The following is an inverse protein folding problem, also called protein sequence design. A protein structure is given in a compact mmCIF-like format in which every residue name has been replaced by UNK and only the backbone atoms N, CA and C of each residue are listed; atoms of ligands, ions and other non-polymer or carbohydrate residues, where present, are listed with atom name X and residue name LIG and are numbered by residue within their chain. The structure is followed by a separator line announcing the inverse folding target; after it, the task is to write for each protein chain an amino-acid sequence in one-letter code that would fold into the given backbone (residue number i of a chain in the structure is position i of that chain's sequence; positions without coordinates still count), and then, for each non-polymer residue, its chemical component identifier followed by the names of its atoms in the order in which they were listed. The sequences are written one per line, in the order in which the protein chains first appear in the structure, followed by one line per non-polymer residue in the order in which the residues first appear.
data_IF_690143738065
#
_entry.id   IF_690143738065
#
_cell.length_a   1.000
_cell.length_b   1.000
_cell.length_c   1.000
_cell.angle_alpha   90.00
_cell.angle_beta   90.00
_cell.angle_gamma   90.00
#
_symmetry.space_group_name_H-M   'P 1'
#
loop_
_entity.id
_entity.type
_entity.pdbx_description
1 polymer ?
#
# COMPACT_ATOMS: atom_id res chain seq x y z
N UNK A 1 3.07 -4.80 -8.23
CA UNK A 1 2.21 -5.77 -9.12
C UNK A 1 1.41 -5.31 -10.03
N UNK A 2 1.08 -5.43 -10.94
CA UNK A 2 -0.09 -4.35 -11.66
C UNK A 2 -1.29 -4.80 -11.34
N UNK A 3 -1.98 -3.38 -10.76
CA UNK A 3 -3.26 -3.47 -10.68
C UNK A 3 -3.78 -3.43 -8.83
N UNK A 4 -2.53 -3.47 -8.07
CA UNK A 4 -2.79 -3.22 -6.48
C UNK A 4 -2.06 -2.14 -6.69
N UNK A 5 -2.74 -0.81 -5.27
CA UNK A 5 -2.11 0.07 -4.60
C UNK A 5 -2.15 -0.65 -3.39
N UNK A 6 -0.81 -0.02 -2.06
CA UNK A 6 -0.64 -0.53 -1.02
C UNK A 6 -0.99 0.86 -0.36
N UNK A 7 -1.49 0.59 0.74
CA UNK A 7 -1.78 2.11 1.43
C UNK A 7 -1.07 1.95 3.05
N UNK A 8 -0.44 1.84 3.45
CA UNK A 8 0.03 2.75 4.89
C UNK A 8 -0.42 3.78 5.89
N UNK A 9 -1.54 3.68 6.49
CA UNK A 9 -1.78 4.82 7.86
C UNK A 9 -2.65 5.44 6.50
N UNK A 10 -3.75 5.32 6.03
CA UNK A 10 -4.37 5.78 4.67
C UNK A 10 -2.95 6.97 3.58
N UNK A 11 -1.30 6.71 3.81
CA UNK A 11 -0.59 7.08 3.08
C UNK A 11 -0.06 6.08 2.16
N UNK A 12 0.42 6.65 0.64
CA UNK A 12 0.80 5.97 -0.29
C UNK A 12 2.23 4.90 -0.36
N UNK A 13 2.52 3.71 -0.13
CA UNK A 13 3.35 3.11 0.32
C UNK A 13 4.49 4.02 -0.53
N UNK A 14 4.71 4.23 -1.74
CA UNK A 14 5.53 4.84 -2.15
C UNK A 14 6.23 5.61 -1.95
N UNK A 15 5.95 6.42 -1.18
CA UNK A 15 6.13 7.38 -0.43
C UNK A 15 7.05 7.05 0.70
N UNK A 16 6.82 6.48 1.23
CA UNK A 16 6.71 5.64 2.62
C UNK A 16 8.11 4.86 2.31
N UNK A 17 8.70 4.41 1.18
CA UNK A 17 10.22 3.79 0.88
C UNK A 17 10.05 2.44 0.46
N UNK A 18 8.86 1.88 0.15
CA UNK A 18 8.65 0.90 -0.30
C UNK A 18 8.52 -0.16 0.17
N UNK A 19 9.66 -1.59 -0.46
CA UNK A 19 10.07 -2.59 0.54
C UNK A 19 11.26 -2.01 1.25
N UNK A 20 11.61 -1.15 1.90
CA UNK A 20 12.42 -0.53 2.87
C UNK A 20 11.58 -0.43 3.69
N UNK A 21 10.33 -0.09 4.04
CA UNK A 21 9.62 0.37 5.13
C UNK A 21 9.18 -0.80 6.26
N UNK A 22 10.57 -0.29 7.45
CA UNK A 22 9.93 -1.27 8.23
C UNK A 22 8.51 -1.29 8.97
N UNK A 23 7.63 -2.56 9.02
CA UNK A 23 6.33 -2.34 9.57
C UNK A 23 6.21 -1.68 10.89
N UNK A 24 5.96 -0.71 11.73
CA UNK A 24 5.46 -0.41 12.87
C UNK A 24 4.23 -1.15 13.14
N UNK A 25 4.47 -1.53 14.47
CA UNK A 25 2.90 -2.07 15.75
C UNK A 25 1.93 -0.83 15.55
N UNK A 26 1.01 -1.49 15.20
CA UNK A 26 -0.29 -0.61 15.03
C UNK A 26 -0.55 0.41 13.79
N UNK A 27 0.03 -0.33 12.51
CA UNK A 27 -0.08 -0.17 11.02
C UNK A 27 -0.98 -0.79 10.74
N UNK A 28 -1.89 0.18 9.84
CA UNK A 28 -3.12 -0.35 8.99
C UNK A 28 -2.66 -0.14 8.14
N UNK A 29 -2.41 -1.66 7.32
CA UNK A 29 -1.64 -2.20 5.29
C UNK A 29 -3.30 -1.95 4.86
N UNK A 30 -3.70 -1.25 4.38
CA UNK A 30 -5.00 -1.47 3.04
C UNK A 30 -4.33 -1.81 1.80
N UNK A 31 -4.95 -3.08 1.11
CA UNK A 31 -4.68 -2.98 -0.32
C UNK A 31 -5.62 -2.90 -1.50
N UNK A 32 -5.63 -1.80 -1.70
CA UNK A 32 -6.69 -1.60 -2.74
C UNK A 32 -6.43 -2.39 -4.17
N UNK A 33 -6.91 -3.02 -5.12
CA UNK A 33 -6.89 -3.86 -6.12
C UNK A 33 -7.72 -2.71 -6.65
N UNK A 34 -7.05 -2.00 -8.29
CA UNK A 34 -7.49 -1.84 -9.22
C UNK A 34 -7.74 -2.81 -9.99
N UNK A 35 -9.05 -3.09 -10.02
CA UNK A 35 -9.98 -4.04 -11.17
C UNK A 35 -10.03 -3.10 -12.03
N UNK A 36 -9.39 -3.09 -13.05
CA UNK A 36 -10.06 -2.51 -14.41
C UNK A 36 -11.24 -3.08 -14.53
N UNK A 37 -12.33 -3.60 -14.00
CA UNK A 37 -13.67 -3.23 -14.90
C UNK A 37 -14.08 -2.54 -15.89
N UNK A 38 -14.26 -3.33 -17.15
CA UNK A 38 -14.94 -3.03 -18.45
C UNK A 38 -16.26 -2.20 -17.87
#
# INVERSE_FOLDING_TARGET
RPGILVLINDADWELEGEEAYEIQNGDNILFVSTLHGG
#
